data_IF_368065269821
#
_entry.id   IF_368065269821
#
_cell.length_a   1.000
_cell.length_b   1.000
_cell.length_c   1.000
_cell.angle_alpha   90.00
_cell.angle_beta   90.00
_cell.angle_gamma   90.00
#
_symmetry.space_group_name_H-M   'P 1'
#
loop_
_entity.id
_entity.type
_entity.pdbx_description
1 polymer ?
#
# COMPACT_ATOMS: atom_id res chain seq x y z
N UNK A 1 -18.80 -15.10 13.35
CA UNK A 1 -19.37 -13.79 12.39
C UNK A 1 -19.43 -12.62 13.16
N UNK A 2 -17.95 -12.30 12.87
CA UNK A 2 -17.47 -10.56 13.56
C UNK A 2 -17.10 -10.05 11.55
N UNK A 3 -18.23 -9.96 11.38
CA UNK A 3 -18.17 -8.37 10.18
C UNK A 3 -17.46 -7.50 10.04
N UNK A 4 -16.45 -7.29 10.37
CA UNK A 4 -15.93 -5.85 10.95
C UNK A 4 -15.53 -4.92 9.55
N UNK A 5 -16.53 -4.31 8.72
CA UNK A 5 -16.51 -3.76 7.91
C UNK A 5 -15.64 -2.44 8.59
N UNK A 6 -14.56 -2.29 8.62
CA UNK A 6 -13.28 -1.25 8.50
C UNK A 6 -11.89 -1.15 7.55
N UNK A 7 -12.43 -1.02 6.41
CA UNK A 7 -11.36 -0.60 5.26
C UNK A 7 -11.86 0.98 5.44
N UNK A 8 -11.38 1.70 6.44
CA UNK A 8 -11.04 2.92 6.52
C UNK A 8 -10.52 3.58 5.20
N UNK A 9 -11.86 4.56 4.57
CA UNK A 9 -11.21 5.41 3.73
C UNK A 9 -10.10 6.23 3.77
N UNK A 10 -9.07 5.73 2.76
CA UNK A 10 -7.74 6.65 2.53
C UNK A 10 -7.80 7.07 1.04
N UNK A 11 -8.93 6.48 0.32
CA UNK A 11 -8.81 6.95 -1.18
C UNK A 11 -9.24 8.02 -1.64
N UNK A 12 -9.19 9.13 -1.18
CA UNK A 12 -9.81 10.66 -1.16
C UNK A 12 -8.95 11.13 -2.18
N UNK A 13 -7.31 10.58 -2.82
CA UNK A 13 -6.56 11.21 -3.78
C UNK A 13 -6.23 10.63 -4.61
N UNK A 14 -6.49 9.37 -4.87
CA UNK A 14 -5.76 8.23 -6.04
C UNK A 14 -6.96 9.01 -7.90
N UNK A 15 -7.70 10.00 -7.35
CA UNK A 15 -7.80 10.45 -9.10
C UNK A 15 -6.69 10.67 -9.74
N UNK A 16 -5.46 10.90 -9.36
CA UNK A 16 -4.00 10.42 -9.80
C UNK A 16 -3.17 9.33 -10.55
N UNK A 17 -4.39 8.06 -10.34
CA UNK A 17 -4.08 7.06 -11.37
C UNK A 17 -3.87 7.55 -12.27
N UNK A 18 -4.18 8.24 -13.07
CA UNK A 18 -3.12 9.07 -14.75
C UNK A 18 -2.00 9.82 -14.68
N UNK A 19 -1.43 9.72 -13.24
CA UNK A 19 -0.11 11.16 -13.07
C UNK A 19 1.21 10.04 -12.88
N UNK A 20 1.01 8.51 -12.34
CA UNK A 20 1.94 7.98 -12.40
C UNK A 20 3.04 7.51 -13.48
N UNK A 21 4.17 7.45 -13.26
CA UNK A 21 4.89 7.43 -14.71
C UNK A 21 5.11 5.97 -14.59
N UNK A 22 5.30 5.32 -16.22
CA UNK A 22 5.04 4.04 -16.13
C UNK A 22 6.00 2.90 -15.84
N UNK A 23 6.93 3.61 -14.78
CA UNK A 23 8.50 2.93 -14.19
C UNK A 23 7.69 2.69 -12.95
N UNK A 24 6.92 3.71 -12.42
CA UNK A 24 6.65 3.73 -10.96
C UNK A 24 5.39 2.59 -10.95
N UNK A 25 4.49 2.79 -12.10
CA UNK A 25 3.44 1.64 -12.01
C UNK A 25 4.20 0.24 -11.87
N UNK A 26 5.20 -0.12 -12.74
CA UNK A 26 5.98 -1.49 -12.71
C UNK A 26 6.01 -2.19 -11.67
N UNK A 27 6.67 -1.10 -10.32
CA UNK A 27 6.68 -1.12 -9.12
C UNK A 27 5.91 -1.38 -8.15
N UNK A 28 5.07 -0.62 -8.26
CA UNK A 28 3.51 -0.70 -7.58
C UNK A 28 3.13 -2.61 -7.95
N UNK A 29 2.98 -2.18 -9.55
CA UNK A 29 2.21 -3.74 -9.63
C UNK A 29 3.05 -4.94 -9.26
N UNK A 30 4.32 -5.28 -9.48
CA UNK A 30 5.38 -5.89 -8.71
C UNK A 30 5.03 -6.35 -7.48
N UNK A 31 5.15 -5.36 -6.94
CA UNK A 31 5.00 -5.40 -5.09
C UNK A 31 3.62 -5.97 -4.81
N UNK A 32 2.28 -5.65 -5.75
CA UNK A 32 0.70 -5.98 -5.44
C UNK A 32 1.11 -7.68 -5.76
N UNK A 33 1.46 -7.70 -6.95
CA UNK A 33 1.57 -9.53 -7.45
C UNK A 33 2.72 -10.36 -6.41
N UNK A 34 3.48 -9.61 -5.96
CA UNK A 34 4.41 -10.26 -4.69
C UNK A 34 3.53 -10.52 -3.36
N UNK A 35 2.65 -9.37 -2.94
CA UNK A 35 2.12 -9.18 -2.12
C UNK A 35 0.56 -9.98 -2.13
N UNK A 36 -0.13 -10.09 -3.08
CA UNK A 36 -0.69 -11.41 -3.74
C UNK A 36 -0.43 -12.83 -3.66
N UNK A 37 0.87 -13.15 -3.59
CA UNK A 37 1.80 -14.13 -3.48
C UNK A 37 1.83 -14.86 -2.42
N UNK A 38 1.96 -13.83 -1.67
CA UNK A 38 1.98 -14.22 -0.06
C UNK A 38 0.31 -14.05 0.79
N UNK A 39 -0.59 -13.47 -0.05
CA UNK A 39 -1.89 -13.11 0.64
C UNK A 39 -2.45 -15.07 0.58
N UNK A 40 -2.20 -15.18 -0.72
CA UNK A 40 -2.68 -16.26 -1.13
C UNK A 40 -2.88 -18.03 -0.47
N UNK A 41 -1.12 -17.79 0.08
CA UNK A 41 -0.29 -18.64 1.02
C UNK A 41 -0.79 -18.61 2.26
N UNK A 42 -1.44 -17.03 2.86
CA UNK A 42 -1.84 -16.82 4.00
C UNK A 42 -3.34 -17.65 4.37
N UNK A 43 -4.26 -17.67 2.84
CA UNK A 43 -5.47 -17.80 2.83
C UNK A 43 -5.37 -19.47 2.81
N UNK A 44 -4.58 -20.27 2.30
CA UNK A 44 -4.49 -21.60 2.50
C UNK A 44 -4.12 -22.10 3.64
N UNK A 45 -3.66 -20.71 4.83
CA UNK A 45 -3.24 -21.49 6.44
C UNK A 45 -4.00 -21.18 7.20
N UNK A 46 -4.30 -22.00 8.31
CA UNK A 46 -5.35 -22.50 9.33
C UNK A 46 -5.76 -20.95 9.80
N UNK A 47 -6.63 -20.22 10.53
CA UNK A 47 -6.74 -18.75 11.26
C UNK A 47 -5.95 -19.14 12.13
N UNK A 48 -5.11 -18.06 12.95
CA UNK A 48 -4.25 -17.67 13.78
C UNK A 48 -3.17 -16.55 13.72
N UNK A 49 -2.45 -16.83 14.66
CA UNK A 49 -0.99 -15.72 14.26
C UNK A 49 -0.51 -15.99 13.62
N UNK A 50 0.04 -17.03 12.72
CA UNK A 50 0.64 -17.60 11.38
C UNK A 50 0.24 -16.88 10.68
N UNK A 51 -1.63 -16.91 10.18
CA UNK A 51 -1.92 -16.20 8.79
C UNK A 51 -2.09 -14.53 9.28
N UNK A 52 -2.15 -14.46 10.45
CA UNK A 52 -2.05 -12.91 10.72
C UNK A 52 -0.63 -12.29 9.91
N UNK A 53 0.40 -12.99 10.80
CA UNK A 53 1.57 -12.51 10.51
C UNK A 53 2.16 -12.58 9.25
N UNK A 54 1.27 -13.43 8.13
CA UNK A 54 2.06 -13.92 7.08
C UNK A 54 1.02 -12.89 5.51
N UNK A 55 -0.46 -12.29 6.39
CA UNK A 55 -1.18 -11.52 5.86
C UNK A 55 -0.64 -9.75 6.13
N UNK A 56 0.25 -9.35 7.43
CA UNK A 56 0.81 -8.45 7.31
C UNK A 56 2.40 -8.04 6.72
N UNK A 57 2.26 -9.16 6.43
CA UNK A 57 3.74 -9.25 5.34
C UNK A 57 3.11 -9.11 3.61
N UNK A 58 2.52 -9.33 3.48
CA UNK A 58 1.66 -9.02 2.76
C UNK A 58 1.60 -7.34 2.25
N UNK A 59 0.92 -7.26 3.63
CA UNK A 59 0.51 -5.62 3.63
C UNK A 59 1.81 -5.03 3.60
N UNK A 60 2.72 -5.25 3.95
CA UNK A 60 4.48 -4.40 4.12
C UNK A 60 4.81 -4.27 3.18
N UNK A 61 4.64 -5.24 1.91
CA UNK A 61 4.93 -5.69 0.84
C UNK A 61 4.13 -4.83 -0.16
N UNK A 62 3.43 -4.60 0.04
CA UNK A 62 2.49 -3.74 -1.13
C UNK A 62 2.96 -2.01 -0.42
N UNK A 63 2.76 -2.46 1.01
CA UNK A 63 3.32 -0.17 1.22
C UNK A 63 4.52 0.39 0.54
N UNK A 64 5.32 -1.19 0.81
CA UNK A 64 6.88 -0.51 0.51
C UNK A 64 6.80 -0.50 -1.06
N UNK A 65 5.98 -1.42 -1.75
CA UNK A 65 6.22 -1.08 -3.30
C UNK A 65 5.20 0.55 -3.59
N UNK A 66 4.28 0.64 -3.17
CA UNK A 66 3.33 2.15 -3.02
C UNK A 66 4.47 3.72 -2.68
N UNK A 67 5.34 3.54 -1.95
CA UNK A 67 6.05 4.04 -1.26
C UNK A 67 7.57 4.18 -2.69
N UNK A 68 7.62 3.45 -2.66
CA UNK A 68 8.65 3.33 -3.57
C UNK A 68 8.31 4.07 -4.95
N UNK A 69 7.23 3.35 -6.01
CA UNK A 69 6.30 3.97 -6.72
C UNK A 69 5.96 5.41 -6.69
N UNK A 70 5.92 5.91 -5.40
CA UNK A 70 5.38 7.50 -5.07
C UNK A 70 6.72 8.13 -5.10
N UNK A 71 7.87 7.52 -4.66
CA UNK A 71 9.24 8.18 -4.78
C UNK A 71 9.56 8.39 -5.84
N UNK A 72 9.39 7.32 -6.79
CA UNK A 72 9.73 7.81 -8.39
C UNK A 72 8.71 8.36 -9.60
N UNK A 73 7.61 8.79 -8.92
CA UNK A 73 6.99 9.52 -9.72
C UNK A 73 7.07 11.02 -8.99
N UNK A 74 7.20 11.24 -7.60
CA UNK A 74 7.37 12.72 -7.44
C UNK A 74 9.05 13.35 -7.60
N UNK A 75 9.70 12.37 -8.36
CA UNK A 75 10.98 12.82 -8.73
C UNK A 75 12.12 12.76 -7.46
N UNK A 76 11.68 12.45 -6.53
CA UNK A 76 12.13 12.39 -5.21
C UNK A 76 11.99 13.21 -4.20
N UNK A 77 10.64 14.41 -4.19
CA UNK A 77 9.93 14.82 -3.16
C UNK A 77 9.20 14.19 -2.78
N UNK A 78 9.48 14.14 -1.58
CA UNK A 78 7.80 13.20 -0.70
C UNK A 78 6.88 14.25 -0.92
N UNK A 79 6.02 12.98 -1.27
CA UNK A 79 4.58 13.80 -1.36
C UNK A 79 3.94 14.51 -0.42
N UNK A 80 3.61 16.15 -0.43
CA UNK A 80 3.16 16.36 0.87
C UNK A 80 1.89 15.56 1.91
N UNK A 81 1.36 14.32 1.28
CA UNK A 81 0.73 13.66 2.03
C UNK A 81 1.92 12.41 3.21
N UNK A 82 2.84 12.16 2.81
CA UNK A 82 3.84 11.86 3.84
C UNK A 82 4.42 12.55 4.90
N UNK A 83 4.38 13.45 4.80
CA UNK A 83 4.90 14.84 5.55
C UNK A 83 3.99 14.97 6.74
N UNK A 84 3.25 13.75 7.46
CA UNK A 84 2.19 13.86 8.18
C UNK A 84 1.45 15.48 9.13
N UNK A 85 0.36 16.00 8.24
CA UNK A 85 -0.34 16.95 9.08
C UNK A 85 0.65 17.85 10.04
N UNK A 86 0.45 18.65 8.91
CA UNK A 86 0.45 20.58 9.78
C UNK A 86 -0.04 21.57 8.83
N UNK A 87 -1.64 21.43 9.18
CA UNK A 87 -1.79 22.88 8.86
C UNK A 87 -1.56 23.72 9.43
N UNK A 88 -0.83 24.92 9.17
CA UNK A 88 -0.20 26.23 9.76
C UNK A 88 1.09 26.51 10.53
N UNK A 89 1.70 27.25 9.50
CA UNK A 89 2.24 28.28 10.32
C UNK A 89 3.38 28.98 9.21
N UNK A 90 2.97 30.04 7.94
CA UNK A 90 2.96 31.84 8.31
C UNK A 90 2.50 32.39 7.63
#
# INVERSE_FOLDING_TARGET
>A
MRKMFIALAATSALALGACQSPAADKVEDQAEAQADVIDDQADAMPEGPAKEAMEDKADAVEAAGEEKANAMDDNGEIAPSEVGADPAKK
#
